data_IF_137571849907
#
_entry.id   IF_137571849907
#
_cell.length_a   1.000
_cell.length_b   1.000
_cell.length_c   1.000
_cell.angle_alpha   90.00
_cell.angle_beta   90.00
_cell.angle_gamma   90.00
#
_symmetry.space_group_name_H-M   'P 1'
#
loop_
_entity.id
_entity.type
_entity.pdbx_description
1 polymer ?
#
# COMPACT_ATOMS: atom_id res chain seq x y z
N UNK A 1 -3.92 17.43 4.67
CA UNK A 1 -3.89 17.36 5.83
C UNK A 1 -5.06 16.62 6.59
N UNK A 2 -5.86 16.56 6.09
CA UNK A 2 -7.25 15.87 6.45
C UNK A 2 -7.28 14.57 7.03
N UNK A 3 -6.55 13.86 6.25
CA UNK A 3 -6.36 12.25 6.44
C UNK A 3 -5.74 12.03 7.84
N UNK A 4 -5.28 12.55 8.72
CA UNK A 4 -4.03 12.21 9.55
C UNK A 4 -5.43 12.96 10.65
N UNK A 5 -6.18 13.94 10.51
CA UNK A 5 -6.53 14.67 11.72
C UNK A 5 -8.46 13.65 12.23
N UNK A 6 -8.48 12.71 10.71
CA UNK A 6 -9.21 11.45 10.96
C UNK A 6 -9.04 10.74 12.50
N UNK A 7 -7.89 10.18 12.08
CA UNK A 7 -7.28 9.20 13.12
C UNK A 7 -6.40 9.47 14.52
N UNK A 8 -5.72 10.92 14.33
CA UNK A 8 -4.78 11.11 15.26
C UNK A 8 -5.51 11.50 16.83
N UNK A 9 -5.77 11.61 17.72
CA UNK A 9 -6.08 12.55 18.71
C UNK A 9 -5.10 14.03 19.04
N UNK A 10 -5.96 15.18 19.68
CA UNK A 10 -5.22 16.49 19.23
C UNK A 10 -3.98 16.59 19.70
N UNK A 11 -3.28 15.73 20.93
CA UNK A 11 -2.06 15.35 21.14
C UNK A 11 -0.84 14.65 20.07
N UNK A 12 -1.59 13.68 19.75
CA UNK A 12 -1.02 13.00 19.21
C UNK A 12 -0.55 13.90 17.32
N UNK A 13 -1.56 15.11 16.83
CA UNK A 13 -1.72 15.90 16.17
C UNK A 13 -1.17 16.98 16.52
N UNK A 14 -0.97 17.55 17.84
CA UNK A 14 0.14 18.64 18.32
C UNK A 14 1.26 18.06 17.84
N UNK A 15 2.05 17.35 18.75
CA UNK A 15 3.13 16.60 17.84
C UNK A 15 3.83 16.22 16.87
N UNK A 16 2.83 16.01 16.04
CA UNK A 16 3.37 15.78 14.73
C UNK A 16 3.33 17.37 14.00
N UNK A 17 2.57 18.22 14.28
CA UNK A 17 2.36 19.63 13.75
C UNK A 17 3.50 20.65 14.42
N UNK A 18 4.59 20.05 15.50
CA UNK A 18 5.55 20.28 16.15
C UNK A 18 6.92 20.07 15.64
N UNK A 19 6.81 19.01 14.99
CA UNK A 19 8.07 18.19 14.29
C UNK A 19 8.36 17.17 15.10
N UNK A 20 7.73 16.83 16.23
CA UNK A 20 8.29 16.04 16.91
C UNK A 20 8.59 14.33 16.91
N UNK A 21 7.48 14.45 15.61
CA UNK A 21 7.30 12.58 15.15
C UNK A 21 7.15 12.60 13.68
N UNK A 22 7.87 11.49 12.90
CA UNK A 22 7.40 10.87 11.78
C UNK A 22 6.33 9.86 11.93
N UNK A 23 5.39 10.39 10.87
CA UNK A 23 4.49 9.06 11.42
C UNK A 23 4.49 8.57 9.71
N UNK A 24 4.39 7.30 10.11
CA UNK A 24 4.18 6.10 8.34
C UNK A 24 2.83 5.67 8.48
N UNK A 25 2.35 5.08 7.40
CA UNK A 25 1.44 4.11 7.54
C UNK A 25 2.09 2.48 6.71
N UNK A 26 1.78 1.72 7.24
CA UNK A 26 2.59 0.48 6.91
C UNK A 26 1.61 -0.45 7.22
N UNK A 27 1.26 -1.13 5.82
CA UNK A 27 0.26 -2.06 5.58
C UNK A 27 1.22 -3.81 5.81
N UNK A 28 0.76 -4.55 6.40
CA UNK A 28 1.04 -5.83 6.89
C UNK A 28 -0.26 -6.57 5.58
N UNK A 29 0.19 -7.13 4.94
CA UNK A 29 -0.61 -7.98 3.91
C UNK A 29 -0.07 -10.11 4.00
N UNK A 30 -1.05 -10.47 4.12
CA UNK A 30 -1.32 -12.06 4.26
C UNK A 30 -1.92 -13.25 3.93
N UNK A 31 -1.47 -14.10 3.41
CA UNK A 31 -2.92 -14.89 2.34
C UNK A 31 -3.28 -15.46 3.79
N UNK A 32 -4.83 -16.00 3.64
CA UNK A 32 -5.40 -16.81 4.30
C UNK A 32 -5.14 -18.22 4.29
N UNK A 33 -5.49 -18.51 2.77
CA UNK A 33 -5.13 -19.75 2.07
C UNK A 33 -3.38 -20.65 2.02
N UNK A 34 -3.49 -21.51 2.68
CA UNK A 34 -2.01 -22.53 2.55
C UNK A 34 -1.59 -22.14 1.56
N UNK A 35 -1.86 -21.71 0.33
CA UNK A 35 -0.77 -21.42 -0.92
C UNK A 35 -2.02 -20.27 -1.76
N UNK A 36 -1.10 -19.38 -2.07
CA UNK A 36 -1.72 -18.62 -2.97
C UNK A 36 -1.95 -19.12 -4.64
N UNK A 37 -3.05 -19.90 -5.15
CA UNK A 37 -3.11 -20.18 -6.47
C UNK A 37 -3.43 -19.47 -7.19
N UNK A 38 -4.05 -18.30 -7.04
CA UNK A 38 -5.23 -17.32 -7.78
C UNK A 38 -4.34 -15.79 -7.56
N UNK A 39 -4.46 -14.92 -8.41
CA UNK A 39 -4.73 -14.00 -8.64
C UNK A 39 -3.50 -13.24 -7.35
N UNK A 40 -2.27 -13.48 -7.37
CA UNK A 40 -1.25 -12.99 -6.40
C UNK A 40 -1.19 -11.64 -6.33
N UNK A 41 -0.50 -11.27 -4.85
CA UNK A 41 -0.54 -9.38 -4.44
C UNK A 41 1.13 -9.72 -5.60
N UNK A 42 0.62 -8.54 -6.57
CA UNK A 42 2.06 -8.13 -7.46
C UNK A 42 2.15 -6.12 -6.70
N UNK A 43 3.66 -6.50 -6.73
CA UNK A 43 4.36 -5.21 -6.06
C UNK A 43 5.35 -4.45 -7.12
N UNK A 44 4.90 -3.40 -7.22
CA UNK A 44 5.47 -2.58 -8.07
C UNK A 44 7.12 -1.86 -7.37
N UNK A 45 7.79 -1.86 -8.17
CA UNK A 45 8.93 -1.31 -8.01
C UNK A 45 9.00 0.50 -7.85
N UNK A 46 8.85 0.69 -6.81
CA UNK A 46 8.58 1.79 -6.63
C UNK A 46 9.79 3.14 -7.48
N UNK A 47 10.59 2.82 -7.66
CA UNK A 47 11.86 3.39 -8.21
C UNK A 47 11.73 3.54 -9.74
N UNK A 48 11.49 2.22 -10.57
CA UNK A 48 10.81 2.27 -11.84
C UNK A 48 9.25 3.11 -12.32
N UNK A 49 9.08 3.76 -11.00
CA UNK A 49 7.16 4.41 -11.52
C UNK A 49 7.71 5.86 -11.28
N UNK A 50 7.30 6.42 -12.56
CA UNK A 50 7.29 7.94 -13.10
C UNK A 50 6.26 8.52 -12.22
N UNK A 51 6.57 9.98 -11.73
CA UNK A 51 5.33 10.53 -10.66
C UNK A 51 4.27 10.94 -11.60
N UNK A 52 4.63 11.22 -13.30
CA UNK A 52 3.55 11.42 -14.43
C UNK A 52 2.35 10.52 -14.11
N UNK A 53 2.68 9.37 -13.82
CA UNK A 53 1.86 8.02 -13.64
C UNK A 53 0.94 7.63 -12.76
N UNK A 54 1.26 8.80 -12.16
CA UNK A 54 0.18 8.75 -10.47
C UNK A 54 -1.06 9.91 -10.51
N UNK A 55 -1.93 9.60 -10.09
CA UNK A 55 -3.01 10.39 -10.34
C UNK A 55 -3.55 10.82 -9.23
N UNK A 56 -3.67 11.38 -8.59
CA UNK A 56 -4.70 11.94 -7.30
C UNK A 56 -6.30 11.93 -7.65
N UNK A 57 -6.86 10.44 -6.71
CA UNK A 57 -8.33 10.60 -7.11
C UNK A 57 -8.96 10.59 -6.26
N UNK A 58 -9.88 11.30 -5.81
CA UNK A 58 -11.06 11.04 -4.48
C UNK A 58 -11.81 9.78 -4.39
N UNK A 59 -11.71 9.41 -3.32
CA UNK A 59 -12.33 8.34 -2.76
C UNK A 59 -13.80 8.83 -1.79
N UNK A 60 -14.99 8.67 -2.47
CA UNK A 60 -15.75 9.12 -1.97
C UNK A 60 -16.69 8.95 -1.26
N UNK A 61 -16.95 8.54 -0.11
CA UNK A 61 -17.95 7.67 1.03
C UNK A 61 -18.95 8.33 1.38
N UNK A 62 -19.83 7.83 2.34
CA UNK A 62 -20.78 8.40 2.96
C UNK A 62 -20.43 9.89 4.00
N UNK A 63 -19.83 9.43 4.35
CA UNK A 63 -18.87 10.43 5.91
C UNK A 63 -17.97 11.42 5.54
N UNK A 64 -17.23 11.05 4.12
CA UNK A 64 -15.91 11.69 4.47
C UNK A 64 -15.05 11.71 2.52
N UNK A 65 -14.42 12.03 2.55
CA UNK A 65 -13.64 11.87 1.14
C UNK A 65 -12.24 12.01 1.55
N UNK A 66 -12.49 10.68 1.04
CA UNK A 66 -10.48 9.99 0.99
C UNK A 66 -9.95 10.56 -0.13
N UNK A 67 -8.85 10.66 0.01
CA UNK A 67 -7.89 10.63 -1.34
C UNK A 67 -6.95 9.60 -1.25
N UNK A 68 -6.73 8.83 -3.08
CA UNK A 68 -5.81 8.07 -2.87
C UNK A 68 -5.24 8.42 -4.01
N UNK A 69 -3.66 7.53 -5.05
CA UNK A 69 -3.33 7.47 -6.10
C UNK A 69 -3.81 6.37 -6.98
N UNK A 70 -4.13 6.89 -8.08
CA UNK A 70 -3.70 5.60 -9.22
C UNK A 70 -2.78 5.47 -9.71
N UNK A 71 -2.90 4.42 -10.25
CA UNK A 71 -1.16 4.27 -11.29
C UNK A 71 -1.59 4.21 -12.57
N UNK A 72 -0.99 4.51 -13.88
CA UNK A 72 -1.32 4.60 -14.85
C UNK A 72 -0.52 3.76 -15.71
N UNK A 73 -0.94 2.47 -16.49
CA UNK A 73 0.15 1.65 -16.89
C UNK A 73 1.57 2.59 -17.95
N UNK A 74 2.71 2.06 -17.53
CA UNK A 74 3.84 2.41 -18.40
C UNK A 74 4.83 1.11 -18.12
N UNK A 75 5.55 0.74 -19.39
CA UNK A 75 6.48 -0.09 -19.72
C UNK A 75 7.61 -0.26 -19.06
N UNK A 76 7.70 0.85 -18.60
CA UNK A 76 9.15 0.82 -17.56
C UNK A 76 8.77 0.61 -16.30
N UNK A 77 7.73 0.16 -15.66
CA UNK A 77 7.52 -0.84 -14.35
C UNK A 77 7.37 -1.50 -14.39
N UNK A 78 8.18 -1.98 -13.51
CA UNK A 78 8.83 -3.39 -13.00
C UNK A 78 8.05 -3.35 -11.50
N UNK A 79 6.99 -5.12 -12.35
CA UNK A 79 6.41 -5.42 -11.19
C UNK A 79 6.90 -6.87 -10.70
N UNK A 80 6.67 -6.77 -9.70
CA UNK A 80 7.06 -8.74 -8.68
C UNK A 80 5.95 -9.19 -8.52
N UNK A 81 5.88 -10.64 -7.75
CA UNK A 81 5.20 -11.45 -6.86
C UNK A 81 5.93 -12.26 -6.36
N UNK A 82 5.83 -12.58 -5.52
CA UNK A 82 5.91 -14.12 -4.67
C UNK A 82 5.11 -15.00 -4.91
N UNK A 83 6.16 -16.36 -5.97
CA UNK A 83 4.97 -17.32 -6.08
C UNK A 83 4.98 -18.08 -5.29
N UNK A 84 3.98 -19.05 -5.25
CA UNK A 84 2.81 -19.83 -3.94
C UNK A 84 3.16 -19.35 -2.79
N UNK A 85 2.94 -18.29 -2.76
CA UNK A 85 3.34 -17.49 -0.74
C UNK A 85 2.05 -18.15 0.00
N UNK A 86 2.62 -18.56 1.10
CA UNK A 86 1.95 -18.99 1.95
C UNK A 86 1.36 -18.23 3.20
N UNK A 87 0.16 -18.84 3.92
CA UNK A 87 -0.18 -18.52 5.17
C UNK A 87 0.86 -18.22 6.12
N UNK A 88 2.32 -18.51 5.86
CA UNK A 88 3.24 -18.57 6.87
C UNK A 88 4.30 -16.88 6.31
N UNK A 89 3.73 -16.77 5.54
CA UNK A 89 4.66 -15.20 4.83
C UNK A 89 3.69 -14.27 4.68
N UNK A 90 4.16 -12.84 5.19
CA UNK A 90 3.32 -12.07 5.15
C UNK A 90 4.43 -10.50 3.87
N UNK A 91 3.41 -9.90 3.34
CA UNK A 91 4.10 -8.69 3.03
C UNK A 91 4.03 -7.20 3.86
N UNK A 92 5.09 -7.06 3.90
CA UNK A 92 5.05 -5.52 4.50
C UNK A 92 5.63 -4.31 3.73
N UNK A 93 4.47 -3.10 3.77
CA UNK A 93 5.02 -2.32 2.79
C UNK A 93 4.46 -0.84 3.29
N UNK A 94 5.27 -0.01 3.16
CA UNK A 94 4.91 1.51 3.44
C UNK A 94 3.88 2.32 2.13
N UNK A 95 2.71 2.67 2.74
CA UNK A 95 1.97 3.74 2.02
C UNK A 95 1.49 4.79 1.83
N UNK A 96 1.81 5.37 2.50
CA UNK A 96 2.44 6.68 3.16
C UNK A 96 3.53 7.32 4.66
N UNK A 97 4.30 8.56 4.04
CA UNK A 97 5.16 8.75 5.41
C UNK A 97 5.36 10.82 5.16
N UNK A 98 5.18 10.95 6.14
CA UNK A 98 5.43 11.82 6.66
C UNK A 98 6.51 12.81 6.52
N UNK A 99 7.50 12.17 6.12
CA UNK A 99 8.82 12.63 5.39
C UNK A 99 9.03 12.09 3.86
N UNK A 100 7.67 12.56 2.70
CA UNK A 100 8.02 12.03 1.63
C UNK A 100 8.88 13.05 0.68
N UNK A 101 9.50 12.47 -0.16
CA UNK A 101 9.54 13.42 -1.08
C UNK A 101 8.80 13.52 -1.94
N UNK A 102 8.53 14.71 -3.46
CA UNK A 102 7.42 14.48 -3.96
C UNK A 102 7.79 13.87 -5.33
N UNK A 103 8.93 13.79 -5.26
CA UNK A 103 9.73 12.97 -6.64
C UNK A 103 9.68 11.79 -7.05
N UNK A 104 9.46 11.21 -5.78
CA UNK A 104 9.08 9.34 -5.47
C UNK A 104 7.90 9.04 -4.54
N UNK A 105 7.24 7.97 -5.47
CA UNK A 105 6.28 7.01 -4.94
C UNK A 105 7.07 6.94 -3.73
N UNK A 106 5.66 7.58 -2.29
CA UNK A 106 6.66 6.51 -1.01
C UNK A 106 5.81 5.51 -0.98
N UNK A 107 5.22 4.47 -1.30
CA UNK A 107 4.91 2.93 -1.40
C UNK A 107 5.04 2.53 -2.58
N UNK A 108 5.29 1.36 -2.73
CA UNK A 108 4.91 0.22 -3.69
C UNK A 108 3.44 0.32 -4.49
N UNK A 109 3.56 1.18 -5.35
CA UNK A 109 1.97 0.56 -6.32
C UNK A 109 1.40 -1.19 -5.99
N UNK A 110 0.36 -1.52 -5.94
CA UNK A 110 0.25 -2.93 -5.59
C UNK A 110 -1.15 -3.26 -6.10
N UNK A 111 -1.29 -4.52 -6.99
CA UNK A 111 -2.75 -4.89 -7.44
C UNK A 111 -2.86 -6.46 -7.23
N UNK A 112 -4.03 -7.14 -7.40
CA UNK A 112 -3.94 -8.55 -8.00
C UNK A 112 -3.36 -8.49 -8.89
N UNK A 113 -2.90 -9.81 -9.64
CA UNK A 113 -2.14 -9.64 -11.32
C UNK A 113 -2.61 -11.01 -11.23
N UNK A 114 -2.98 -11.53 -12.66
CA UNK A 114 -3.36 -13.13 -13.11
C UNK A 114 -1.32 -13.94 -13.56
N UNK A 115 -1.87 -15.00 -12.71
CA UNK A 115 -0.07 -16.08 -12.93
C UNK A 115 0.04 -15.82 -14.03
N UNK A 116 0.96 -15.82 -14.71
CA UNK A 116 1.38 -16.54 -15.94
C UNK A 116 1.57 -17.93 -16.18
N UNK A 117 0.95 -18.74 -14.87
CA UNK A 117 1.61 -20.07 -15.20
C UNK A 117 0.29 -20.53 -14.01
N UNK A 118 -0.94 -20.49 -14.61
CA UNK A 118 -2.30 -20.16 -13.71
C UNK A 118 -2.21 -21.86 -13.72
N UNK A 119 -2.50 -22.55 -12.42
CA UNK A 119 -3.25 -23.79 -12.20
C UNK A 119 -4.29 -23.94 -13.14
N UNK A 120 -4.52 -25.23 -13.39
CA UNK A 120 -6.08 -25.58 -13.91
C UNK A 120 -7.41 -25.96 -12.94
N UNK A 121 -7.35 -25.57 -11.79
CA UNK A 121 -8.41 -25.56 -10.91
C UNK A 121 -7.63 -24.62 -9.85
N UNK A 122 -7.38 -23.36 -9.82
CA UNK A 122 -7.09 -22.35 -8.59
C UNK A 122 -7.87 -22.65 -7.72
N UNK A 123 -7.48 -22.74 -6.52
CA UNK A 123 -8.47 -22.08 -5.52
C UNK A 123 -8.61 -20.52 -4.96
N UNK A 124 -9.33 -19.50 -5.32
CA UNK A 124 -9.49 -18.59 -5.03
C UNK A 124 -8.67 -17.98 -3.77
N UNK A 125 -7.97 -16.93 -3.66
CA UNK A 125 -7.35 -15.80 -2.86
C UNK A 125 -8.37 -15.74 -1.93
N UNK A 126 -7.85 -15.84 -0.57
CA UNK A 126 -8.38 -15.46 0.91
C UNK A 126 -7.13 -14.42 1.58
N UNK A 127 -7.16 -13.34 1.68
CA UNK A 127 -6.21 -12.61 2.08
C UNK A 127 -6.66 -10.96 3.15
N UNK A 128 -5.89 -10.92 4.03
CA UNK A 128 -6.00 -10.02 5.07
C UNK A 128 -5.01 -8.84 5.02
N UNK A 129 -5.38 -7.75 5.03
CA UNK A 129 -4.44 -6.28 5.25
C UNK A 129 -4.86 -6.13 6.19
N UNK A 130 -3.69 -5.52 6.79
CA UNK A 130 -3.80 -4.31 8.38
C UNK A 130 -2.95 -3.50 8.22
N UNK A 131 -3.69 -2.28 8.19
CA UNK A 131 -2.76 -0.63 8.25
C UNK A 131 -2.59 -0.48 9.48
N UNK A 132 -1.22 -0.14 9.68
CA UNK A 132 -0.46 0.19 11.11
C UNK A 132 -0.39 1.67 10.86
N UNK A 133 -0.52 2.80 11.42
CA UNK A 133 -0.13 3.75 12.14
C UNK A 133 0.92 3.81 13.24
N UNK A 134 2.10 3.76 12.34
CA UNK A 134 3.93 4.05 12.81
C UNK A 134 3.79 5.54 13.54
N UNK A 135 4.76 5.41 14.97
CA UNK A 135 5.03 7.01 15.07
C UNK A 135 6.76 6.35 15.75
N UNK A 136 7.24 7.90 14.33
CA UNK A 136 8.50 7.19 15.45
C UNK A 136 9.50 8.90 15.70
N UNK A 137 9.61 8.78 17.15
CA UNK A 137 10.43 9.92 17.45
C UNK A 137 11.81 10.89 16.78
N UNK A 138 11.78 11.72 16.59
CA UNK A 138 12.93 12.31 15.05
C UNK A 138 14.39 12.93 16.34
#
# INVERSE_FOLDING_TARGET
MGRLQRYLKPEELASFKNDEVRIRFVNVWRPLVAVVEDSPLAMCDRQSVSVSDMFECDKIHEDHIGEGLYLIHNEEQRWYWLPDMTSDEALVFVTWDSQFDEKHPVGPPHAACDDPKPRTSPSPRESIEVRLMVFTEK
#
